data_IF_854118951092
#
_entry.id   IF_854118951092
#
_cell.length_a   1.000
_cell.length_b   1.000
_cell.length_c   1.000
_cell.angle_alpha   90.00
_cell.angle_beta   90.00
_cell.angle_gamma   90.00
#
_symmetry.space_group_name_H-M   'P 1'
#
loop_
_entity.id
_entity.type
_entity.pdbx_description
1 polymer ?
#
# COMPACT_ATOMS: atom_id res chain seq x y z
N UNK A 1 -25.87 -13.29 -5.23
CA UNK A 1 -24.20 -13.61 -5.99
C UNK A 1 -22.71 -12.68 -4.92
N UNK A 2 -21.90 -14.02 -4.12
CA UNK A 2 -21.27 -13.00 -3.22
C UNK A 2 -20.01 -14.06 -3.59
N UNK A 3 -19.56 -13.74 -4.93
CA UNK A 3 -17.85 -14.64 -4.53
C UNK A 3 -17.38 -13.79 -3.70
N UNK A 4 -16.87 -14.74 -2.76
CA UNK A 4 -15.93 -14.61 -1.33
C UNK A 4 -14.48 -14.87 -2.08
N UNK A 5 -13.92 -13.62 -2.49
CA UNK A 5 -12.03 -14.17 -2.57
C UNK A 5 -11.68 -15.28 -1.90
N UNK A 6 -12.07 -16.16 -2.13
CA UNK A 6 -10.72 -17.19 -1.28
C UNK A 6 -9.53 -17.40 -2.00
N UNK A 7 -8.52 -17.03 -1.11
CA UNK A 7 -7.05 -16.97 -1.15
C UNK A 7 -6.55 -17.97 -2.07
N UNK A 8 -7.43 -19.04 -3.06
CA UNK A 8 -6.36 -20.36 -3.29
C UNK A 8 -7.17 -20.68 -4.60
N UNK A 9 -7.95 -20.01 -5.57
CA UNK A 9 -8.40 -20.55 -6.97
C UNK A 9 -7.20 -19.33 -7.59
N UNK A 10 -6.28 -20.50 -8.64
CA UNK A 10 -5.87 -20.28 -9.29
C UNK A 10 -5.93 -19.78 -10.72
N UNK A 11 -5.40 -17.91 -10.99
CA UNK A 11 -6.29 -17.20 -11.95
C UNK A 11 -6.10 -17.91 -13.57
N UNK A 12 -7.36 -17.92 -13.93
CA UNK A 12 -6.99 -18.40 -15.32
C UNK A 12 -6.43 -17.62 -16.30
N UNK A 13 -6.16 -18.79 -17.50
CA UNK A 13 -5.21 -17.69 -18.36
C UNK A 13 -5.38 -16.68 -19.09
N UNK A 14 -7.38 -16.65 -19.33
CA UNK A 14 -7.54 -15.41 -19.60
C UNK A 14 -7.51 -14.19 -18.90
N UNK A 15 -7.64 -14.52 -17.18
CA UNK A 15 -7.37 -13.30 -16.14
C UNK A 15 -5.88 -12.68 -16.12
N UNK A 16 -4.87 -13.87 -16.18
CA UNK A 16 -2.93 -13.66 -15.81
C UNK A 16 -3.36 -12.15 -16.87
N UNK A 17 -3.58 -11.82 -18.17
CA UNK A 17 -3.58 -10.54 -18.66
C UNK A 17 -3.84 -9.29 -18.12
N UNK A 18 -5.12 -9.70 -17.72
CA UNK A 18 -5.79 -8.04 -16.42
C UNK A 18 -5.06 -8.43 -15.77
N UNK A 19 -4.29 -9.39 -14.85
CA UNK A 19 -3.89 -9.27 -13.49
C UNK A 19 -2.43 -8.38 -13.82
N UNK A 20 -1.57 -9.17 -14.81
CA UNK A 20 -0.42 -8.65 -15.18
C UNK A 20 -0.42 -6.55 -15.44
N UNK A 21 -1.85 -6.23 -15.90
CA UNK A 21 -1.98 -4.76 -16.15
C UNK A 21 -2.21 -3.99 -15.46
N UNK A 22 -3.24 -4.70 -14.37
CA UNK A 22 -3.44 -3.87 -12.94
C UNK A 22 -2.25 -3.55 -11.78
N UNK A 23 -1.17 -4.94 -11.94
CA UNK A 23 -0.41 -5.01 -11.18
C UNK A 23 0.98 -3.63 -11.45
N UNK A 24 0.60 -3.31 -12.94
CA UNK A 24 1.72 -2.21 -13.79
C UNK A 24 1.30 -1.32 -13.73
N UNK A 25 -0.33 -0.92 -13.68
CA UNK A 25 -0.76 0.32 -12.88
C UNK A 25 -0.71 0.34 -11.37
N UNK A 26 -0.86 -0.60 -10.71
CA UNK A 26 -1.17 -0.05 -9.32
C UNK A 26 0.23 0.42 -8.77
N UNK A 27 1.56 -0.26 -9.81
CA UNK A 27 2.89 0.00 -9.18
C UNK A 27 2.77 1.81 -9.80
N UNK A 28 2.83 1.80 -10.81
CA UNK A 28 2.60 3.05 -11.16
C UNK A 28 1.89 3.94 -10.50
N UNK A 29 0.74 3.57 -9.89
CA UNK A 29 0.24 4.83 -8.65
C UNK A 29 0.94 4.84 -7.96
N UNK A 30 1.33 3.82 -7.27
CA UNK A 30 1.75 3.77 -5.97
C UNK A 30 3.11 4.77 -5.94
N UNK A 31 4.09 4.28 -7.04
CA UNK A 31 5.24 5.57 -7.03
C UNK A 31 5.00 7.21 -7.18
N UNK A 32 3.72 7.33 -7.67
CA UNK A 32 3.28 8.77 -8.07
C UNK A 32 2.88 9.25 -6.64
N UNK A 33 1.83 8.22 -5.61
CA UNK A 33 1.71 8.77 -4.71
C UNK A 33 2.46 8.95 -3.20
N UNK A 34 2.97 7.74 -3.39
CA UNK A 34 4.56 8.28 -2.42
C UNK A 34 5.59 8.88 -2.77
N UNK A 35 5.87 9.24 -3.50
CA UNK A 35 6.09 10.43 -4.50
C UNK A 35 6.04 11.70 -4.29
N UNK A 36 4.04 12.25 -4.43
CA UNK A 36 3.64 13.20 -3.99
C UNK A 36 3.46 13.13 -2.71
N UNK A 37 3.19 12.19 -1.45
CA UNK A 37 3.48 12.16 -0.04
C UNK A 37 4.86 13.01 0.57
N UNK A 38 5.71 12.35 0.01
CA UNK A 38 7.59 12.91 -0.03
C UNK A 38 7.37 14.33 -0.36
N UNK A 39 7.24 14.86 -1.14
CA UNK A 39 7.41 16.09 -1.77
C UNK A 39 6.32 17.23 -0.91
N UNK A 40 5.14 16.92 -0.59
CA UNK A 40 4.66 17.30 0.12
C UNK A 40 5.02 17.22 1.62
N UNK A 41 5.66 16.37 2.29
CA UNK A 41 5.55 16.82 3.06
C UNK A 41 7.30 17.40 3.77
N UNK A 42 7.85 17.41 2.33
CA UNK A 42 9.18 18.17 2.63
C UNK A 42 8.72 19.83 2.08
N UNK A 43 7.69 20.32 1.47
CA UNK A 43 7.56 21.75 1.26
C UNK A 43 6.76 22.21 2.32
N UNK A 44 5.74 21.19 3.16
CA UNK A 44 5.59 21.82 4.60
C UNK A 44 6.22 21.88 5.83
N UNK A 45 7.26 20.75 5.60
CA UNK A 45 8.04 20.79 6.91
C UNK A 45 9.90 20.75 6.22
N UNK A 46 10.24 21.53 5.78
CA UNK A 46 11.59 21.67 4.87
C UNK A 46 12.89 21.23 5.66
N UNK A 47 12.29 21.47 6.80
CA UNK A 47 13.75 20.88 7.67
C UNK A 47 13.49 19.82 8.86
N UNK A 48 12.25 19.03 8.38
CA UNK A 48 12.07 17.88 9.33
C UNK A 48 12.01 16.50 7.70
N UNK A 49 12.88 15.55 8.20
CA UNK A 49 12.93 14.22 7.26
C UNK A 49 11.48 13.89 6.91
N UNK A 50 11.14 13.89 5.65
CA UNK A 50 9.81 12.96 4.79
C UNK A 50 10.31 11.38 5.54
N UNK A 51 9.03 10.93 5.77
CA UNK A 51 9.18 9.49 6.28
C UNK A 51 8.16 9.06 5.24
N UNK A 52 8.52 7.71 5.03
CA UNK A 52 7.15 7.22 4.05
C UNK A 52 6.33 6.59 4.42
N UNK A 53 5.09 6.32 3.72
CA UNK A 53 4.16 6.06 4.38
C UNK A 53 3.63 4.40 4.25
N UNK A 54 3.17 3.63 5.37
CA UNK A 54 2.67 2.62 5.27
C UNK A 54 2.34 1.78 4.25
N UNK A 55 1.05 2.32 3.31
CA UNK A 55 0.70 2.22 1.99
C UNK A 55 1.85 2.01 1.27
N UNK A 56 3.14 2.76 1.56
CA UNK A 56 4.15 2.11 0.52
C UNK A 56 4.71 0.48 0.82
N UNK A 57 4.67 0.25 1.32
CA UNK A 57 5.61 -1.30 2.01
C UNK A 57 4.18 -2.21 1.85
N UNK A 58 2.96 -2.21 2.57
CA UNK A 58 1.93 -2.41 2.71
C UNK A 58 1.29 -3.01 1.08
N UNK A 59 1.39 -1.84 -0.15
CA UNK A 59 1.15 -1.81 -1.38
C UNK A 59 2.25 -2.68 -2.24
N UNK A 60 3.22 -2.35 -1.82
CA UNK A 60 4.39 -3.11 -2.41
C UNK A 60 4.41 -4.74 -2.29
N UNK A 61 4.18 -5.05 -1.25
CA UNK A 61 3.93 -6.83 -0.82
C UNK A 61 2.76 -7.17 -0.99
N UNK A 62 1.31 -6.09 -1.48
CA UNK A 62 0.14 -6.94 -2.38
C UNK A 62 0.85 -7.34 -3.79
N UNK A 63 1.75 -6.09 -3.91
CA UNK A 63 1.61 -6.61 -5.53
C UNK A 63 2.66 -7.63 -5.57
N UNK A 64 3.74 -7.69 -4.86
CA UNK A 64 4.45 -8.83 -4.89
C UNK A 64 3.87 -10.54 -4.84
N UNK A 65 2.80 -10.42 -3.91
CA UNK A 65 2.04 -11.20 -3.62
C UNK A 65 0.94 -11.74 -4.95
N UNK A 66 0.48 -10.36 -5.65
CA UNK A 66 -0.06 -10.56 -6.93
C UNK A 66 0.98 -11.09 -8.06
N UNK A 67 1.99 -10.61 -7.82
CA UNK A 67 3.09 -11.02 -9.53
C UNK A 67 3.35 -12.57 -9.25
N UNK A 68 3.60 -12.98 -7.37
CA UNK A 68 3.99 -14.69 -7.31
C UNK A 68 2.55 -15.62 -7.74
N UNK A 69 1.61 -14.93 -7.48
CA UNK A 69 0.30 -16.13 -7.44
C UNK A 69 -0.01 -15.83 -9.21
N UNK A 70 -0.09 -15.37 -10.15
CA UNK A 70 0.34 -15.80 -11.04
C UNK A 70 2.27 -16.25 -12.19
N UNK A 71 2.74 -16.61 -11.12
CA UNK A 71 3.97 -16.72 -11.71
C UNK A 71 4.76 -15.70 -12.92
N UNK A 72 4.83 -14.17 -12.59
CA UNK A 72 4.87 -13.25 -12.94
C UNK A 72 6.16 -12.41 -12.55
N UNK A 73 6.93 -11.86 -12.80
CA UNK A 73 7.85 -10.78 -12.18
C UNK A 73 7.80 -9.96 -13.13
N UNK A 74 7.66 -8.66 -11.96
CA UNK A 74 7.28 -6.96 -12.76
C UNK A 74 8.62 -6.62 -12.83
N UNK A 75 9.43 -6.16 -13.63
CA UNK A 75 10.50 -5.09 -13.01
C UNK A 75 10.54 -3.84 -13.48
N UNK A 76 9.06 -3.31 -13.36
CA UNK A 76 9.12 -1.77 -12.49
C UNK A 76 8.42 -1.95 -11.27
N UNK A 77 8.01 -2.80 -11.10
CA UNK A 77 7.92 -3.41 -9.63
C UNK A 77 8.81 -3.30 -8.58
N UNK A 78 9.47 -4.46 -9.29
CA UNK A 78 11.22 -4.40 -8.57
C UNK A 78 12.15 -3.45 -8.61
N UNK A 79 11.94 -2.01 -9.51
CA UNK A 79 12.84 -1.00 -9.31
C UNK A 79 12.07 -0.24 -8.54
N UNK A 80 10.76 -0.45 -7.59
CA UNK A 80 10.18 0.86 -7.63
C UNK A 80 11.07 1.16 -6.00
N UNK A 81 11.21 0.51 -5.56
CA UNK A 81 12.03 0.59 -4.22
C UNK A 81 13.25 1.32 -4.08
N UNK A 82 13.99 0.96 -5.10
CA UNK A 82 15.15 1.95 -5.37
C UNK A 82 14.29 3.37 -5.70
N UNK A 83 13.78 3.49 -6.57
CA UNK A 83 13.14 4.61 -7.36
C UNK A 83 12.09 5.82 -5.93
N UNK A 84 11.94 4.96 -4.91
CA UNK A 84 11.35 5.90 -4.04
C UNK A 84 12.71 6.33 -3.04
N UNK A 85 13.83 5.36 -2.67
CA UNK A 85 14.38 5.82 -2.02
C UNK A 85 15.77 6.95 -2.70
N UNK A 86 15.79 6.88 -3.99
CA UNK A 86 16.39 7.75 -4.61
C UNK A 86 15.56 9.52 -4.18
N UNK A 87 14.26 9.21 -4.44
CA UNK A 87 13.26 10.36 -4.13
C UNK A 87 13.57 11.00 -2.62
N UNK A 88 13.76 10.44 -1.59
CA UNK A 88 13.59 10.50 0.03
C UNK A 88 15.09 10.78 0.14
N UNK A 89 16.33 10.27 -0.88
CA UNK A 89 17.28 10.39 -1.07
C UNK A 89 17.64 12.47 -1.20
N UNK A 90 16.56 12.59 -2.03
CA UNK A 90 17.11 13.81 -2.62
C UNK A 90 16.19 15.44 -1.93
N UNK A 91 15.13 14.46 -1.37
CA UNK A 91 14.28 15.31 -0.41
C UNK A 91 14.71 15.71 0.98
N UNK A 92 15.55 14.51 1.42
CA UNK A 92 15.77 14.60 2.81
C UNK A 92 17.43 14.08 3.40
N UNK A 93 18.10 13.33 2.27
CA UNK A 93 19.05 12.84 2.61
C UNK A 93 19.41 11.75 3.01
N UNK A 94 20.19 10.80 2.90
CA UNK A 94 20.38 9.36 3.26
C UNK A 94 19.56 9.16 4.46
N UNK A 95 18.89 8.24 4.50
CA UNK A 95 17.75 7.16 5.43
C UNK A 95 18.21 5.46 5.77
N UNK A 96 18.58 5.54 7.16
CA UNK A 96 18.98 4.42 7.89
C UNK A 96 18.17 3.68 7.97
N UNK A 97 16.55 4.64 8.45
CA UNK A 97 15.52 3.42 8.30
C UNK A 97 14.37 2.82 6.95
N UNK A 98 15.16 3.18 5.75
CA UNK A 98 14.66 2.60 4.60
C UNK A 98 14.19 1.34 4.89
N UNK A 99 13.08 1.15 4.42
CA UNK A 99 12.56 -0.66 4.30
C UNK A 99 13.65 -1.37 3.41
N UNK A 100 14.03 -2.36 3.80
CA UNK A 100 14.75 -3.24 3.16
C UNK A 100 14.36 -4.72 2.53
N UNK A 101 14.67 -5.00 1.49
CA UNK A 101 14.39 -5.97 0.55
C UNK A 101 14.86 -7.20 1.06
N UNK A 102 13.71 -8.09 1.49
CA UNK A 102 14.17 -9.54 1.93
C UNK A 102 14.81 -10.35 0.55
N UNK A 103 14.97 -11.54 1.21
CA UNK A 103 15.30 -12.80 0.10
C UNK A 103 14.41 -13.08 -0.45
N UNK A 104 12.99 -12.96 -0.67
CA UNK A 104 11.78 -12.92 -1.13
C UNK A 104 11.13 -12.17 -2.01
N UNK A 105 12.18 -11.68 -1.77
CA UNK A 105 11.61 -9.85 -2.87
C UNK A 105 10.30 -8.79 -2.14
N UNK A 106 10.52 -8.72 -0.80
CA UNK A 106 8.97 -8.13 -0.16
C UNK A 106 10.08 -6.94 0.37
N UNK A 107 9.17 -5.89 0.93
CA UNK A 107 10.07 -4.95 1.69
C UNK A 107 9.46 -5.44 2.98
N UNK A 108 10.46 -5.42 4.05
CA UNK A 108 10.44 -5.32 5.53
C UNK A 108 10.48 -4.00 6.10
N UNK A 109 9.34 -3.81 7.17
CA UNK A 109 9.70 -2.44 7.53
C UNK A 109 11.02 -3.02 8.38
N UNK A 110 11.48 -1.38 8.59
CA UNK A 110 12.45 -1.76 9.74
C UNK A 110 11.76 -1.56 11.16
N UNK A 111 12.39 -2.61 11.57
CA UNK A 111 12.12 -3.00 13.09
C UNK A 111 12.30 -1.76 13.81
N UNK A 112 11.02 -1.02 14.24
CA UNK A 112 10.89 -0.49 15.33
C UNK A 112 10.54 -0.98 17.01
N UNK A 113 12.14 -1.51 17.35
CA UNK A 113 12.31 -2.13 18.00
C UNK A 113 11.11 -2.19 19.50
N UNK A 114 10.39 -1.48 19.25
CA UNK A 114 9.71 -0.55 20.95
C UNK A 114 8.01 -0.79 20.85
N UNK A 115 7.32 -1.43 19.74
CA UNK A 115 5.70 -1.11 20.14
C UNK A 115 5.12 -2.41 19.16
N UNK A 116 4.41 -3.54 19.66
CA UNK A 116 3.58 -4.57 19.40
C UNK A 116 3.67 -4.23 18.00
N UNK A 117 4.06 -4.64 17.13
CA UNK A 117 3.92 -5.12 15.74
C UNK A 117 2.40 -5.76 15.23
N UNK A 118 1.44 -5.29 16.40
CA UNK A 118 0.18 -6.17 16.23
C UNK A 118 -0.64 -5.10 14.38
N UNK A 119 -1.02 -6.01 13.81
CA UNK A 119 -2.27 -5.67 12.77
C UNK A 119 -2.75 -4.29 13.10
N UNK A 120 -3.26 -4.17 14.16
CA UNK A 120 -4.51 -2.94 14.74
C UNK A 120 -2.80 -1.96 14.53
N UNK A 121 -2.18 -1.92 15.29
CA UNK A 121 -0.62 -0.62 15.17
C UNK A 121 -0.79 -0.52 13.90
N UNK A 122 -0.42 -0.97 12.54
CA UNK A 122 -0.61 -0.78 11.72
C UNK A 122 -1.54 -0.37 10.49
N UNK A 123 -2.86 -0.68 10.80
CA UNK A 123 -4.31 -0.60 10.77
C UNK A 123 -4.40 1.33 11.34
N UNK A 124 -3.59 1.46 12.25
CA UNK A 124 -4.26 2.72 12.78
C UNK A 124 -2.72 3.74 12.00
N UNK A 125 -1.74 3.31 12.36
CA UNK A 125 -0.98 3.89 11.30
C UNK A 125 -1.12 4.58 9.73
N UNK A 126 -2.17 3.21 9.08
CA UNK A 126 -2.59 3.27 7.89
C UNK A 126 -3.55 4.73 7.87
N UNK A 127 -4.59 4.84 8.66
CA UNK A 127 -4.84 5.74 8.94
C UNK A 127 -4.84 7.44 8.87
N UNK A 128 -3.47 6.96 9.57
CA UNK A 128 -2.84 8.67 9.70
C UNK A 128 -2.50 9.09 8.90
N UNK A 129 -1.58 8.10 8.08
CA UNK A 129 -1.23 8.39 6.77
C UNK A 129 -1.96 8.80 6.15
N UNK A 130 -2.97 7.68 5.66
CA UNK A 130 -4.36 8.31 4.62
C UNK A 130 -4.74 10.19 4.72
N UNK A 131 -4.58 9.90 6.27
CA UNK A 131 -5.25 11.50 6.70
C UNK A 131 -4.48 12.93 6.19
N UNK A 132 -2.73 12.52 6.68
CA UNK A 132 -1.96 13.17 6.50
C UNK A 132 -1.89 13.38 4.83
N UNK A 133 -1.43 12.31 4.01
CA UNK A 133 -1.40 12.42 2.65
C UNK A 133 -2.79 13.74 1.96
N UNK A 134 -3.98 13.64 2.54
CA UNK A 134 -5.15 13.91 2.04
C UNK A 134 -4.80 15.53 2.41
N UNK A 135 -4.30 15.60 3.72
CA UNK A 135 -4.36 16.88 4.63
C UNK A 135 -2.76 17.90 3.58
N UNK A 136 -2.28 16.98 3.69
CA UNK A 136 -0.84 17.57 3.23
C UNK A 136 -0.85 18.29 1.60
N UNK A 137 -1.40 16.96 0.93
CA UNK A 137 -1.48 17.45 -0.80
C UNK A 137 -2.82 18.74 -0.53
N UNK A 138 -3.91 18.91 0.24
CA UNK A 138 -4.71 20.18 0.37
C UNK A 138 -4.28 21.51 0.60
N UNK A 139 -2.96 21.28 1.51
CA UNK A 139 -2.66 22.33 2.43
C UNK A 139 -1.22 23.23 0.85
N UNK A 140 -0.75 22.01 0.00
CA UNK A 140 0.33 22.60 -0.73
C UNK A 140 -0.44 22.70 -2.25
N UNK A 141 -1.65 21.97 -2.31
CA UNK A 141 -2.30 22.35 -3.85
C UNK A 141 -3.80 23.25 -4.22
N UNK A 142 -3.99 23.27 -2.90
CA UNK A 142 -5.25 24.38 -2.31
C UNK A 142 -6.27 23.16 -2.74
N UNK A 143 -6.07 21.68 -3.31
CA UNK A 143 -7.38 21.15 -3.78
C UNK A 143 -7.73 19.82 -3.04
N UNK A 144 -8.60 19.30 -3.24
CA UNK A 144 -9.01 18.08 -2.18
C UNK A 144 -7.92 16.89 -2.95
N UNK A 145 -7.28 16.11 -2.86
CA UNK A 145 -6.54 14.79 -3.60
C UNK A 145 -7.82 13.90 -3.92
N UNK A 146 -7.52 12.81 -4.65
CA UNK A 146 -8.42 11.81 -4.66
C UNK A 146 -7.84 10.92 -3.82
N UNK A 147 -8.54 9.67 -3.47
CA UNK A 147 -7.72 8.57 -2.33
C UNK A 147 -6.48 7.65 -2.99
N UNK A 148 -5.31 7.70 -2.49
CA UNK A 148 -4.92 6.69 -3.19
C UNK A 148 -5.15 5.27 -3.50
N UNK A 149 -4.42 5.13 -5.02
CA UNK A 149 -5.13 3.28 -5.32
C UNK A 149 -4.29 2.44 -4.60
N UNK A 150 -3.32 2.99 -3.22
CA UNK A 150 -2.35 2.18 -2.18
C UNK A 150 -3.55 2.38 -0.96
N UNK A 151 -5.12 2.75 -1.18
CA UNK A 151 -5.48 3.05 0.25
C UNK A 151 -6.42 1.18 -0.03
N UNK A 152 -7.17 0.74 -1.22
CA UNK A 152 -7.67 -0.26 -1.32
C UNK A 152 -6.78 -1.50 -1.78
N UNK A 153 -5.43 -1.06 -2.04
CA UNK A 153 -4.56 -2.05 -2.15
C UNK A 153 -3.97 -2.72 -0.94
N UNK A 154 -4.02 -1.38 -0.01
CA UNK A 154 -3.32 -1.82 1.67
C UNK A 154 -4.79 -2.88 2.46
N UNK A 155 -6.01 -2.07 2.37
CA UNK A 155 -7.06 -2.75 2.98
C UNK A 155 -7.20 -4.04 2.45
N UNK A 156 -7.05 -4.58 1.17
CA UNK A 156 -6.95 -6.18 1.16
C UNK A 156 -5.78 -6.51 1.35
N UNK A 157 -4.28 -6.16 1.82
CA UNK A 157 -3.72 -6.66 1.94
C UNK A 157 -3.54 -7.03 3.41
N UNK A 158 -4.28 -6.26 4.41
CA UNK A 158 -4.42 -6.02 5.89
C UNK A 158 -5.36 -7.21 5.77
N UNK A 159 -6.51 -7.53 4.83
CA UNK A 159 -7.96 -8.82 5.12
C UNK A 159 -6.72 -9.98 4.50
N UNK A 160 -5.87 -10.12 4.09
CA UNK A 160 -5.16 -11.23 3.74
C UNK A 160 -4.47 -11.62 4.69
N UNK A 161 -3.41 -11.27 5.46
CA UNK A 161 -3.11 -11.03 6.77
C UNK A 161 -3.70 -11.34 7.82
N UNK A 162 -5.12 -10.91 8.06
CA UNK A 162 -6.38 -11.20 8.69
C UNK A 162 -6.40 -12.78 8.80
N UNK A 163 -6.85 -12.68 7.51
CA UNK A 163 -7.10 -14.46 6.96
C UNK A 163 -6.08 -16.06 7.43
N UNK A 164 -5.11 -14.89 7.39
CA UNK A 164 -3.41 -15.83 7.92
C UNK A 164 -3.53 -15.89 8.89
N UNK A 165 -4.07 -15.02 10.13
CA UNK A 165 -3.52 -15.11 11.74
C UNK A 165 -4.73 -15.85 12.15
N UNK A 166 -4.26 -16.70 13.15
CA UNK A 166 -5.23 -17.81 13.96
C UNK A 166 -5.93 -17.35 15.00
N UNK A 167 -5.95 -16.11 15.35
CA UNK A 167 -6.31 -15.33 16.31
C UNK A 167 -7.30 -14.61 15.97
N UNK A 168 -8.65 -14.62 15.99
CA UNK A 168 -9.89 -14.29 15.17
C UNK A 168 -10.70 -13.84 16.50
N UNK A 169 -10.32 -12.72 16.65
CA UNK A 169 -11.23 -11.83 17.63
C UNK A 169 -12.53 -11.33 16.73
N UNK A 170 -13.53 -11.57 17.52
CA UNK A 170 -15.38 -10.47 16.99
C UNK A 170 -15.18 -9.34 16.82
N UNK A 171 -14.37 -8.66 17.08
CA UNK A 171 -14.16 -6.86 16.95
C UNK A 171 -13.55 -7.05 15.17
N UNK A 172 -12.67 -7.89 14.88
CA UNK A 172 -12.17 -7.80 13.28
C UNK A 172 -13.21 -8.30 12.61
N UNK A 173 -13.97 -8.71 12.82
CA UNK A 173 -15.49 -8.77 11.79
C UNK A 173 -16.50 -7.50 11.16
N UNK A 174 -16.25 -6.66 12.21
CA UNK A 174 -16.98 -5.55 11.94
C UNK A 174 -16.12 -5.00 10.83
N UNK A 175 -15.11 -4.54 10.67
CA UNK A 175 -13.89 -3.61 9.76
C UNK A 175 -14.07 -4.73 8.39
N UNK A 176 -13.81 -6.08 8.33
CA UNK A 176 -14.37 -6.78 7.41
C UNK A 176 -15.44 -6.68 6.56
N UNK A 177 -16.37 -6.25 7.59
CA UNK A 177 -17.96 -6.46 6.87
C UNK A 177 -18.33 -5.47 5.82
N UNK A 178 -17.39 -4.28 6.30
CA UNK A 178 -17.41 -2.57 5.73
C UNK A 178 -16.42 -2.77 4.20
N UNK A 179 -15.36 -3.42 4.55
CA UNK A 179 -14.34 -2.96 3.28
C UNK A 179 -15.18 -3.71 2.13
N UNK A 180 -15.91 -4.85 1.85
CA UNK A 180 -16.97 -5.12 0.58
C UNK A 180 -17.76 -3.93 0.24
N UNK A 181 -17.91 -3.15 0.84
CA UNK A 181 -18.78 -2.14 1.21
C UNK A 181 -18.41 -1.03 0.03
N UNK A 182 -17.23 -0.98 0.93
CA UNK A 182 -16.34 0.14 -0.12
C UNK A 182 -15.91 -0.18 -1.42
N UNK A 183 -15.76 -1.22 -1.47
CA UNK A 183 -15.14 -2.15 -2.61
C UNK A 183 -16.37 -2.05 -4.03
N UNK A 184 -17.62 -2.13 -3.38
CA UNK A 184 -18.80 -2.05 -4.55
C UNK A 184 -19.06 -0.27 -5.13
N UNK A 185 -18.92 -0.20 -4.13
CA UNK A 185 -19.18 2.10 -4.50
C UNK A 185 -18.73 2.02 -5.74
N UNK A 186 -16.86 1.84 -5.55
CA UNK A 186 -15.83 2.29 -6.31
C UNK A 186 -15.74 1.66 -7.46
N UNK A 187 -16.61 0.03 -8.25
CA UNK A 187 -17.46 -0.30 -9.11
C UNK A 187 -18.04 0.29 -9.69
N UNK A 188 -19.02 1.10 -9.16
CA UNK A 188 -20.06 1.99 -9.79
C UNK A 188 -19.55 3.39 -9.92
N UNK A 189 -18.19 4.27 -9.47
CA UNK A 189 -18.19 5.31 -10.09
C UNK A 189 -16.78 5.34 -11.07
N UNK A 190 -17.63 4.53 -12.55
CA UNK A 190 -17.26 4.77 -13.63
C UNK A 190 -18.37 5.25 -14.76
N UNK A 191 -18.19 6.92 -14.68
CA UNK A 191 -18.89 7.61 -15.66
C UNK A 191 -20.56 7.86 -15.66
#
# INVERSE_FOLDING_TARGET
>A
MATMIAADIPYTADEIPIVKTEIRRGTIALREEVTAFIEHQATLSPTERARLPIFFVSGFNFLKEECASIGHTDTVLDWLPRAIEMVLLTESGPSETFPKVAADGMLTEPETETVDSSLWTQIGRFFVDVTEYVRNAFQVTGRLPRLPHAYIMTLIHFQRMFQKNENKTEQNFTLMCNIPNLMVSFKYSKS
#
